data_IF_597067213902
#
_entry.id   IF_597067213902
#
_cell.length_a   1.000
_cell.length_b   1.000
_cell.length_c   1.000
_cell.angle_alpha   90.00
_cell.angle_beta   90.00
_cell.angle_gamma   90.00
#
_symmetry.space_group_name_H-M   'P 1'
#
loop_
_entity.id
_entity.type
_entity.pdbx_description
1 polymer ?
#
# COMPACT_ATOMS: atom_id res chain seq x y z
N UNK A 1 -12.03 -9.91 10.46
CA UNK A 1 -11.39 -9.60 8.59
C UNK A 1 -12.79 -9.79 7.77
N UNK A 2 -13.33 -8.73 6.95
CA UNK A 2 -14.37 -9.13 6.40
C UNK A 2 -14.26 -9.70 4.86
N UNK A 3 -15.06 -9.85 4.05
CA UNK A 3 -15.20 -10.26 2.80
C UNK A 3 -13.95 -9.78 1.60
N UNK A 4 -14.59 -8.30 2.53
CA UNK A 4 -13.88 -7.63 0.84
C UNK A 4 -12.25 -7.42 1.08
N UNK A 5 -11.67 -7.64 2.61
CA UNK A 5 -10.00 -7.59 2.99
C UNK A 5 -9.54 -8.94 2.06
N UNK A 6 -10.03 -9.90 2.13
CA UNK A 6 -10.17 -11.42 1.39
C UNK A 6 -10.06 -11.26 -0.36
N UNK A 7 -10.82 -10.09 -1.15
CA UNK A 7 -11.06 -10.15 -2.09
C UNK A 7 -9.98 -9.29 -3.00
N UNK A 8 -9.57 -8.39 -2.06
CA UNK A 8 -9.03 -7.41 -1.96
C UNK A 8 -7.50 -7.93 -2.43
N UNK A 9 -7.27 -8.71 -1.41
CA UNK A 9 -5.89 -9.27 -0.68
C UNK A 9 -5.50 -9.98 -2.36
N UNK A 10 -6.76 -11.11 -2.43
CA UNK A 10 -6.67 -12.03 -3.50
C UNK A 10 -6.31 -11.64 -5.45
N UNK A 11 -6.76 -10.64 -4.73
CA UNK A 11 -6.71 -9.36 -6.57
C UNK A 11 -5.39 -9.26 -6.60
N UNK A 12 -4.91 -8.21 -5.36
CA UNK A 12 -3.49 -7.88 -5.52
C UNK A 12 -2.43 -8.49 -5.17
N UNK A 13 -2.49 -9.98 -5.02
CA UNK A 13 -1.94 -11.40 -5.01
C UNK A 13 -1.63 -11.90 -5.63
N UNK A 14 -2.85 -11.80 -6.51
CA UNK A 14 -2.53 -12.61 -8.24
C UNK A 14 -1.97 -12.23 -8.69
N UNK A 15 -2.18 -10.31 -9.14
CA UNK A 15 -1.25 -9.55 -9.73
C UNK A 15 -0.05 -9.56 -9.41
N UNK A 16 -0.11 -9.47 -8.57
CA UNK A 16 1.96 -9.56 -7.97
C UNK A 16 2.61 -10.57 -8.36
N UNK A 17 2.22 -12.34 -7.52
CA UNK A 17 2.62 -13.55 -8.11
C UNK A 17 3.28 -13.48 -10.35
N UNK A 18 1.82 -12.84 -10.81
CA UNK A 18 1.90 -12.97 -12.15
C UNK A 18 2.55 -12.42 -12.71
N UNK A 19 2.83 -10.80 -12.10
CA UNK A 19 4.15 -9.85 -12.90
C UNK A 19 5.66 -10.22 -12.22
N UNK A 20 5.81 -10.56 -11.06
CA UNK A 20 7.07 -10.36 -10.01
C UNK A 20 7.05 -11.76 -9.40
N UNK A 21 6.73 -12.99 -10.30
CA UNK A 21 6.96 -14.27 -9.48
C UNK A 21 8.13 -14.57 -8.26
N UNK A 22 9.12 -14.05 -8.78
CA UNK A 22 10.40 -14.64 -8.18
C UNK A 22 10.49 -13.33 -6.53
N UNK A 23 9.60 -12.14 -6.43
CA UNK A 23 9.28 -11.68 -5.30
C UNK A 23 9.06 -12.23 -3.99
N UNK A 24 9.30 -11.82 -2.78
CA UNK A 24 8.83 -12.42 -1.78
C UNK A 24 7.36 -11.77 -1.35
N UNK A 25 6.69 -12.19 -0.56
CA UNK A 25 5.71 -10.96 -0.17
C UNK A 25 4.94 -11.14 1.36
N UNK A 26 4.78 -10.27 1.98
CA UNK A 26 4.45 -9.85 3.12
C UNK A 26 2.71 -9.13 2.97
N UNK A 27 2.05 -10.04 3.40
CA UNK A 27 0.62 -9.29 3.43
C UNK A 27 -0.02 -9.96 4.44
N UNK A 28 -0.80 -8.74 5.56
CA UNK A 28 -1.42 -8.60 6.66
C UNK A 28 -2.32 -10.27 6.88
N UNK A 29 -3.16 -10.18 5.80
CA UNK A 29 -4.40 -11.51 6.16
C UNK A 29 -3.32 -13.14 6.14
N UNK A 30 -2.94 -13.05 4.59
CA UNK A 30 -1.85 -14.34 4.52
C UNK A 30 -0.64 -14.60 5.17
N UNK A 31 0.20 -13.40 5.88
CA UNK A 31 1.19 -13.56 6.06
C UNK A 31 2.49 -13.73 4.91
N UNK A 32 3.52 -14.37 5.74
CA UNK A 32 4.86 -13.90 4.89
C UNK A 32 4.71 -15.34 3.39
N UNK A 33 5.16 -15.23 2.48
CA UNK A 33 5.47 -16.21 1.37
C UNK A 33 6.82 -15.36 0.86
N UNK A 34 7.89 -16.43 0.57
CA UNK A 34 9.49 -16.20 0.38
C UNK A 34 9.25 -16.02 -0.96
N UNK A 35 10.49 -15.85 -1.58
CA UNK A 35 10.95 -15.71 -3.24
C UNK A 35 12.33 -15.33 -2.92
N UNK A 36 13.29 -15.26 -4.03
CA UNK A 36 14.26 -15.66 -4.47
C UNK A 36 14.72 -13.80 -5.08
N UNK A 37 14.36 -13.32 -5.39
CA UNK A 37 15.06 -11.81 -6.34
C UNK A 37 16.02 -10.81 -5.12
N UNK A 38 15.43 -10.74 -4.28
CA UNK A 38 15.87 -10.41 -2.75
C UNK A 38 15.07 -8.87 -2.77
N UNK A 39 13.73 -9.06 -3.36
CA UNK A 39 12.48 -7.95 -3.10
C UNK A 39 11.44 -8.40 -2.31
N UNK A 40 10.62 -7.79 -1.47
CA UNK A 40 9.71 -7.84 -0.78
C UNK A 40 8.68 -7.05 -0.90
N UNK A 41 7.23 -7.51 -1.51
CA UNK A 41 6.08 -6.31 -1.64
C UNK A 41 5.40 -6.61 -0.42
N UNK A 42 4.87 -5.62 0.57
CA UNK A 42 4.74 -5.43 1.79
C UNK A 42 3.23 -4.77 1.79
N UNK A 43 2.00 -5.46 2.06
CA UNK A 43 0.80 -5.34 1.67
C UNK A 43 -0.31 -5.15 3.20
N UNK A 44 -1.19 -4.23 2.69
CA UNK A 44 -2.12 -4.32 3.71
C UNK A 44 -3.58 -3.67 2.24
N UNK A 45 -4.24 -4.91 2.54
CA UNK A 45 -5.39 -4.74 1.50
C UNK A 45 -6.60 -4.12 1.76
N UNK A 46 -7.16 -3.87 3.31
CA UNK A 46 -7.80 -2.72 3.05
C UNK A 46 -7.48 -1.90 4.58
N UNK A 47 -6.75 -1.46 4.29
CA UNK A 47 -6.13 -0.30 5.92
C UNK A 47 -7.34 0.89 6.04
N UNK A 48 -8.04 0.28 7.63
CA UNK A 48 -9.06 1.04 8.04
C UNK A 48 -10.52 0.01 7.58
N UNK A 49 -10.27 -1.68 8.29
CA UNK A 49 -11.63 -2.61 8.12
C UNK A 49 -12.06 -2.06 8.89
N UNK A 50 -12.22 -1.12 10.33
CA UNK A 50 -13.30 -1.05 11.19
C UNK A 50 -14.23 0.17 10.46
N UNK A 51 -13.31 1.55 9.43
CA UNK A 51 -13.87 2.31 9.22
C UNK A 51 -14.89 1.77 7.77
N UNK A 52 -14.13 0.74 6.82
CA UNK A 52 -14.92 0.15 6.43
C UNK A 52 -16.17 -0.44 6.20
N UNK A 53 -16.46 -1.51 7.64
CA UNK A 53 -17.17 -2.15 8.28
C UNK A 53 -18.55 -1.44 8.96
N UNK A 54 -18.00 -0.18 8.95
CA UNK A 54 -19.27 0.83 9.72
C UNK A 54 -19.61 1.97 8.72
N UNK A 55 -19.34 1.82 7.08
CA UNK A 55 -19.64 2.90 5.83
C UNK A 55 -18.87 4.64 6.27
N UNK A 56 -17.73 4.05 7.19
CA UNK A 56 -16.77 5.42 6.69
C UNK A 56 -16.07 5.79 5.84
N UNK A 57 -15.98 6.66 5.01
CA UNK A 57 -15.20 7.15 3.66
C UNK A 57 -13.45 7.09 4.03
N UNK A 58 -13.20 6.58 4.90
CA UNK A 58 -11.81 6.46 5.29
C UNK A 58 -10.79 4.93 5.30
N UNK A 59 -10.51 4.48 4.05
CA UNK A 59 -10.08 3.33 4.09
C UNK A 59 -9.32 3.42 2.63
N UNK A 60 -8.47 2.23 2.62
CA UNK A 60 -7.16 2.33 1.67
C UNK A 60 -6.49 0.81 1.33
N UNK A 61 -5.79 1.43 0.34
CA UNK A 61 -4.91 -0.42 0.13
C UNK A 61 -3.98 0.35 0.06
N UNK A 62 -2.93 -0.10 0.31
CA UNK A 62 -1.13 0.29 0.83
C UNK A 62 -0.84 -0.60 0.59
N UNK A 63 0.81 -0.48 -0.64
CA UNK A 63 1.69 -1.54 -0.84
C UNK A 63 3.02 -0.64 -1.00
N UNK A 64 4.04 -1.58 -0.97
CA UNK A 64 5.47 -1.16 -0.43
C UNK A 64 5.76 -2.26 -0.75
N UNK A 65 7.25 -1.69 -1.87
CA UNK A 65 8.18 -2.64 -1.82
C UNK A 65 9.46 -1.91 -1.38
N UNK A 66 10.17 -3.37 -0.55
CA UNK A 66 11.56 -3.81 -0.20
C UNK A 66 12.33 -4.38 -1.18
N UNK A 67 13.83 -3.49 -1.01
CA UNK A 67 14.90 -4.27 -1.74
C UNK A 67 15.55 -3.53 -0.61
N UNK A 68 17.12 -4.89 -0.41
CA UNK A 68 17.81 -4.38 0.02
C UNK A 68 17.77 -4.31 1.73
N UNK A 69 16.47 -4.69 2.48
CA UNK A 69 16.13 -3.95 3.48
C UNK A 69 15.55 -2.38 3.64
N UNK A 70 15.43 -2.06 2.37
CA UNK A 70 15.38 -0.10 2.19
C UNK A 70 13.81 -0.73 1.69
N UNK A 71 12.84 -0.04 2.00
CA UNK A 71 11.44 0.62 1.48
C UNK A 71 12.13 1.49 -0.17
N UNK A 72 11.94 1.10 -1.22
CA UNK A 72 12.02 1.72 -2.67
C UNK A 72 11.10 1.92 -3.09
N UNK A 73 9.46 1.95 -3.09
CA UNK A 73 8.31 2.23 -3.54
C UNK A 73 7.30 1.78 -2.39
N UNK A 74 6.70 3.32 -2.19
CA UNK A 74 4.96 2.97 -1.29
C UNK A 74 4.16 4.04 -2.35
N UNK A 75 2.80 3.06 -2.11
CA UNK A 75 1.69 3.16 -2.89
C UNK A 75 0.29 3.11 -1.64
N UNK A 76 -0.52 4.10 -1.75
CA UNK A 76 -1.10 4.54 -1.07
C UNK A 76 -2.72 4.65 -1.90
N UNK A 77 -3.92 3.84 -2.12
CA UNK A 77 -5.29 4.26 -2.45
C UNK A 77 -6.08 4.54 -1.94
N UNK A 78 -7.10 5.07 -1.71
CA UNK A 78 -8.15 5.91 -1.11
C UNK A 78 -9.41 5.72 -2.06
N UNK A 79 -9.82 4.76 -2.21
CA UNK A 79 -10.56 4.51 -3.52
C UNK A 79 -12.18 5.24 -3.37
N UNK A 80 -12.53 5.39 -2.22
CA UNK A 80 -13.69 6.45 -1.81
C UNK A 80 -13.20 8.01 -2.37
N UNK A 81 -12.46 8.75 -2.50
CA UNK A 81 -11.54 9.95 -2.72
C UNK A 81 -11.09 9.88 -4.75
N UNK A 82 -10.59 8.42 -4.74
CA UNK A 82 -9.90 8.45 -5.99
C UNK A 82 -8.74 9.08 -6.07
N UNK A 83 -8.01 8.86 -4.76
CA UNK A 83 -6.56 9.36 -4.71
C UNK A 83 -5.59 8.27 -4.65
N UNK A 84 -4.54 8.30 -5.53
CA UNK A 84 -3.19 7.65 -5.41
C UNK A 84 -1.93 8.22 -5.06
N UNK A 85 -2.06 7.99 -3.89
CA UNK A 85 -0.72 8.19 -3.42
C UNK A 85 0.86 7.76 -3.63
N UNK A 86 2.14 8.25 -4.75
CA UNK A 86 3.51 7.25 -4.67
C UNK A 86 4.25 8.02 -4.45
N UNK A 87 4.93 7.09 -3.99
CA UNK A 87 6.14 7.64 -3.32
C UNK A 87 7.39 6.82 -3.26
N UNK A 88 8.41 6.93 -4.57
CA UNK A 88 9.59 6.38 -4.79
C UNK A 88 11.16 7.04 -4.31
N UNK A 89 12.04 6.12 -3.66
CA UNK A 89 13.17 6.49 -3.03
C UNK A 89 13.84 7.53 -3.69
N UNK A 90 14.01 8.88 -3.79
CA UNK A 90 14.73 9.15 -4.28
C UNK A 90 14.18 10.28 -5.26
N UNK A 91 12.82 9.83 -5.56
CA UNK A 91 11.70 11.22 -6.39
C UNK A 91 10.79 11.62 -5.77
N UNK A 92 11.06 11.51 -4.71
CA UNK A 92 9.92 12.44 -3.60
C UNK A 92 8.26 11.83 -3.92
N UNK A 93 7.48 12.20 -3.73
CA UNK A 93 6.12 11.79 -3.63
C UNK A 93 5.11 12.46 -4.54
N UNK A 94 4.04 11.77 -4.98
CA UNK A 94 3.02 12.42 -5.59
C UNK A 94 1.46 11.94 -5.17
N UNK A 95 0.61 12.91 -5.75
CA UNK A 95 -1.06 12.29 -5.20
C UNK A 95 -1.32 12.59 -6.47
N UNK A 96 -2.06 11.50 -7.05
CA UNK A 96 -1.90 11.02 -8.98
C UNK A 96 -0.11 11.33 -9.51
N UNK A 97 -0.99 12.55 -10.21
CA UNK A 97 0.67 13.11 -11.22
C UNK A 97 1.24 13.99 -10.47
N UNK A 98 0.38 14.59 -9.74
CA UNK A 98 0.81 15.88 -8.57
C UNK A 98 1.84 15.92 -7.84
N UNK A 99 3.32 16.63 -7.88
CA UNK A 99 4.09 16.30 -6.86
C UNK A 99 3.19 16.61 -5.59
N UNK A 100 3.34 16.20 -4.51
CA UNK A 100 3.19 16.67 -3.09
C UNK A 100 4.64 16.81 -2.09
N UNK A 101 4.22 17.77 -1.30
CA UNK A 101 4.85 17.66 0.41
C UNK A 101 4.24 17.93 1.62
N UNK A 102 4.74 17.59 2.63
CA UNK A 102 4.39 18.21 3.82
C UNK A 102 4.34 19.58 4.00
N UNK A 103 3.57 19.89 4.56
CA UNK A 103 3.27 21.49 5.10
C UNK A 103 4.37 21.99 5.89
N UNK A 104 4.16 23.39 5.88
CA UNK A 104 5.56 23.82 6.45
C UNK A 104 5.42 24.49 8.15
N UNK A 105 4.25 23.71 8.42
CA UNK A 105 3.31 24.32 9.62
C UNK A 105 4.53 23.22 10.53
N UNK A 106 5.19 23.67 11.95
CA UNK A 106 5.83 22.92 13.29
C UNK A 106 4.95 22.71 13.92
N UNK A 107 3.46 23.04 13.71
CA UNK A 107 2.60 22.61 15.08
C UNK A 107 1.55 22.13 14.11
N UNK A 108 0.65 21.43 15.00
CA UNK A 108 -0.91 21.36 14.53
C UNK A 108 -1.17 22.71 15.72
N UNK A 109 -1.79 23.85 14.91
CA UNK A 109 -2.74 24.50 15.15
C UNK A 109 -3.69 23.93 16.58
N UNK A 110 -4.38 24.56 17.30
CA UNK A 110 -5.73 24.18 18.32
C UNK A 110 -5.99 24.49 17.78
#
# INVERSE_FOLDING_TARGET
MTEMDQRAEAEILGRLRATFPDDAILSEETGASPGHSGRRWIIDPLDGTTNYAHGLPVFGVSIALEAERRIILGVVYDPSRDELFVAERGRGATLGDAPIRVSASASLGE
#
